data_IF_751198486838
#
_entry.id   IF_751198486838
#
_cell.length_a   1.000
_cell.length_b   1.000
_cell.length_c   1.000
_cell.angle_alpha   90.00
_cell.angle_beta   90.00
_cell.angle_gamma   90.00
#
_symmetry.space_group_name_H-M   'P 1'
#
loop_
_entity.id
_entity.type
_entity.pdbx_description
1 polymer ?
#
# COMPACT_ATOMS: atom_id res chain seq x y z
N UNK A 1 1.05 9.09 -11.28
CA UNK A 1 0.38 8.62 -9.76
C UNK A 1 1.47 9.27 -9.22
N UNK A 2 1.18 9.32 -8.27
CA UNK A 2 2.33 9.99 -7.08
C UNK A 2 2.75 8.83 -6.37
N UNK A 3 4.19 8.86 -6.18
CA UNK A 3 5.25 8.04 -5.56
C UNK A 3 5.83 8.36 -4.48
N UNK A 4 5.42 9.67 -3.58
CA UNK A 4 5.76 10.54 -2.99
C UNK A 4 6.18 9.72 -1.53
N UNK A 5 4.79 8.73 -1.26
CA UNK A 5 4.44 7.87 -0.31
C UNK A 5 6.01 6.42 0.21
N UNK A 6 6.40 6.50 -1.00
CA UNK A 6 7.52 5.98 -1.06
C UNK A 6 8.90 6.89 -0.16
N UNK A 7 8.98 8.21 -0.20
CA UNK A 7 10.07 8.95 0.47
C UNK A 7 9.81 8.82 2.13
N UNK A 8 8.65 8.56 2.61
CA UNK A 8 8.11 8.83 3.97
C UNK A 8 8.79 7.15 4.43
N UNK A 9 8.49 6.33 4.03
CA UNK A 9 8.75 5.36 4.51
C UNK A 9 10.77 5.38 4.51
N UNK A 10 11.16 6.00 3.23
CA UNK A 10 13.06 6.13 3.60
C UNK A 10 13.20 6.59 4.37
N UNK A 11 12.56 7.91 4.58
CA UNK A 11 13.01 9.15 5.49
C UNK A 11 13.31 8.36 6.74
N UNK A 12 12.42 7.85 7.43
CA UNK A 12 12.56 6.81 8.46
C UNK A 12 13.89 6.09 8.63
N UNK A 13 14.45 5.30 7.94
CA UNK A 13 15.70 4.53 7.65
C UNK A 13 16.30 5.09 7.33
N UNK A 14 16.51 6.40 6.56
CA UNK A 14 17.96 7.64 6.35
C UNK A 14 17.90 8.35 7.64
N UNK A 15 16.93 8.46 8.50
CA UNK A 15 17.23 9.22 9.80
C UNK A 15 17.79 8.15 10.80
N UNK A 16 17.42 7.03 11.06
CA UNK A 16 17.80 5.79 11.57
C UNK A 16 19.45 5.64 11.20
N UNK A 17 20.14 5.65 9.61
CA UNK A 17 21.30 5.58 9.22
C UNK A 17 22.34 6.67 9.94
N UNK A 18 21.89 7.53 9.60
CA UNK A 18 22.38 9.13 10.08
C UNK A 18 22.76 9.16 10.96
N UNK A 19 21.77 8.70 12.25
CA UNK A 19 22.08 8.60 14.16
C UNK A 19 22.65 7.83 14.73
N UNK A 20 22.81 6.33 13.23
CA UNK A 20 23.79 5.31 13.94
C UNK A 20 22.58 4.10 14.43
N UNK A 21 21.28 4.20 14.16
CA UNK A 21 20.86 3.60 14.78
C UNK A 21 19.92 2.20 13.53
N UNK A 22 19.75 1.00 14.12
CA UNK A 22 19.60 -0.06 13.85
C UNK A 22 17.90 -0.25 13.16
N UNK A 23 17.47 0.61 14.06
CA UNK A 23 15.86 0.70 14.26
C UNK A 23 15.56 2.57 13.13
N UNK A 24 14.22 1.96 12.81
CA UNK A 24 13.35 2.58 11.52
C UNK A 24 13.21 4.16 13.36
N UNK A 25 13.92 5.49 12.44
CA UNK A 25 13.01 6.70 13.43
C UNK A 25 11.71 7.11 13.08
N UNK A 26 11.04 6.61 13.56
CA UNK A 26 9.22 7.29 13.35
C UNK A 26 8.88 7.80 14.43
N UNK A 27 8.47 9.63 14.13
CA UNK A 27 7.69 10.47 15.18
C UNK A 27 6.88 10.29 15.40
N UNK A 28 5.85 9.87 14.08
CA UNK A 28 4.22 10.18 13.46
C UNK A 28 4.00 8.86 12.84
N UNK A 29 2.49 8.09 13.35
CA UNK A 29 1.84 7.26 12.74
C UNK A 29 1.75 7.70 11.10
N UNK A 30 2.11 6.86 10.36
CA UNK A 30 1.46 7.12 9.06
C UNK A 30 1.40 5.36 8.28
N UNK A 31 0.20 5.38 7.18
CA UNK A 31 0.47 4.26 6.52
C UNK A 31 0.51 4.70 5.10
N UNK A 32 1.16 3.91 4.80
CA UNK A 32 1.88 4.43 2.53
C UNK A 32 1.35 2.85 2.81
N UNK A 33 0.09 3.24 1.26
CA UNK A 33 0.01 1.81 0.81
C UNK A 33 0.06 2.11 -1.00
N UNK A 34 0.48 0.91 -1.82
CA UNK A 34 0.64 0.71 -3.19
C UNK A 34 -0.14 -0.64 -3.60
N UNK A 35 -0.75 -0.33 -4.88
CA UNK A 35 -0.78 -1.64 -5.39
C UNK A 35 -0.93 -0.85 -6.85
N UNK A 36 -1.23 -2.03 -8.10
CA UNK A 36 -1.65 -1.28 -9.33
C UNK A 36 -3.21 -1.34 -9.45
N UNK A 37 -3.69 -0.02 -10.20
CA UNK A 37 -5.00 0.25 -10.18
C UNK A 37 -5.61 -0.91 -11.19
N UNK A 38 -5.02 -1.70 -11.78
CA UNK A 38 -5.64 -2.47 -13.11
C UNK A 38 -4.48 -4.32 -12.82
N UNK A 39 -5.55 -5.14 -12.85
CA UNK A 39 -4.96 -6.28 -12.75
C UNK A 39 -3.79 -6.96 -13.83
N UNK A 40 -3.08 -7.65 -13.04
CA UNK A 40 -1.58 -7.71 -13.69
C UNK A 40 -2.33 -8.47 -14.88
N UNK A 41 -3.32 -9.75 -15.07
CA UNK A 41 -4.33 -10.52 -15.94
C UNK A 41 -5.42 -9.68 -16.80
N UNK A 42 -5.32 -8.42 -16.56
CA UNK A 42 -6.27 -7.77 -17.34
C UNK A 42 -6.15 -7.30 -19.10
N UNK A 43 -6.40 -7.92 -19.57
CA UNK A 43 -6.17 -8.33 -21.16
C UNK A 43 -6.92 -6.17 -21.43
N UNK A 44 -5.69 -5.99 -22.45
CA UNK A 44 -5.76 -4.65 -23.02
C UNK A 44 -5.35 -4.92 -24.19
N UNK A 45 -6.07 -4.42 -25.61
CA UNK A 45 -5.35 -4.10 -26.64
C UNK A 45 -4.44 -3.05 -26.64
N UNK A 46 -3.39 -2.87 -26.19
CA UNK A 46 -1.87 -1.92 -25.80
C UNK A 46 -0.82 -2.83 -27.17
N UNK A 47 -0.75 -1.28 -28.17
CA UNK A 47 0.40 -1.66 -29.41
C UNK A 47 1.63 -2.12 -28.71
N UNK A 48 1.65 -1.45 -27.46
CA UNK A 48 3.04 -1.84 -27.22
C UNK A 48 3.30 -3.92 -26.71
N UNK A 49 2.11 -4.42 -26.52
CA UNK A 49 2.00 -5.18 -26.05
C UNK A 49 2.17 -5.49 -23.72
N UNK A 50 2.04 -6.73 -23.29
CA UNK A 50 2.16 -6.76 -22.04
C UNK A 50 3.99 -6.75 -22.04
N UNK A 51 4.11 -6.32 -20.81
CA UNK A 51 5.90 -5.80 -20.38
C UNK A 51 6.35 -7.24 -20.46
N UNK A 52 7.52 -7.40 -20.35
CA UNK A 52 8.28 -9.18 -19.96
C UNK A 52 8.08 -8.99 -17.96
N UNK A 53 8.36 -9.46 -17.68
CA UNK A 53 8.64 -9.76 -16.34
C UNK A 53 7.00 -9.61 -15.60
N UNK A 54 5.98 -9.53 -16.37
CA UNK A 54 4.75 -9.28 -15.97
C UNK A 54 4.63 -10.71 -14.48
N UNK A 55 5.03 -11.43 -15.23
CA UNK A 55 4.67 -13.09 -14.18
C UNK A 55 5.01 -12.55 -12.46
N UNK A 56 5.98 -11.72 -12.64
CA UNK A 56 6.86 -12.14 -11.40
C UNK A 56 6.34 -10.86 -10.23
N UNK A 57 4.83 -10.23 -10.90
CA UNK A 57 4.38 -9.35 -9.63
C UNK A 57 2.93 -9.87 -9.70
N UNK A 58 2.36 -9.86 -8.33
CA UNK A 58 0.94 -10.63 -8.14
C UNK A 58 0.11 -8.90 -8.06
N UNK A 59 -1.48 -9.37 -8.12
CA UNK A 59 -2.63 -8.21 -8.01
C UNK A 59 -2.16 -8.72 -6.25
N UNK A 60 -1.46 -7.55 -5.80
CA UNK A 60 -1.40 -7.27 -4.42
C UNK A 60 -1.17 -5.91 -4.22
N UNK A 61 -2.55 -5.80 -2.67
CA UNK A 61 -1.84 -4.32 -1.93
C UNK A 61 -1.27 -4.57 -0.87
N UNK A 62 -0.36 -3.25 -0.84
CA UNK A 62 0.60 -3.65 -0.04
C UNK A 62 0.58 -2.15 0.79
N UNK A 63 0.58 -2.35 2.50
CA UNK A 63 0.58 -1.96 3.55
C UNK A 63 1.82 -1.45 4.16
N UNK A 64 2.26 -0.30 4.53
CA UNK A 64 3.24 -0.26 5.48
C UNK A 64 3.07 0.81 5.98
N UNK A 65 3.05 0.08 7.35
CA UNK A 65 2.84 1.24 8.61
C UNK A 65 4.45 1.66 9.66
N UNK A 66 3.97 3.14 9.44
CA UNK A 66 5.12 3.66 9.82
C UNK A 66 4.61 4.44 11.49
N UNK A 67 4.71 3.31 12.53
CA UNK A 67 4.08 3.87 14.19
C UNK A 67 5.30 3.73 15.15
N UNK A 68 4.35 4.65 16.02
CA UNK A 68 5.02 5.15 17.19
C UNK A 68 5.12 4.06 18.36
N UNK A 69 3.98 3.19 18.25
CA UNK A 69 3.34 2.54 19.32
C UNK A 69 2.32 0.97 18.63
N UNK A 70 2.44 0.40 18.96
CA UNK A 70 1.56 -1.08 18.07
C UNK A 70 0.28 -0.66 18.13
N UNK A 71 -0.73 -1.14 17.29
CA UNK A 71 -1.73 -0.48 16.85
C UNK A 71 -2.13 -1.94 15.81
N UNK A 72 -3.62 -2.27 15.92
CA UNK A 72 -4.36 -2.86 14.59
C UNK A 72 -4.59 -2.61 13.55
N UNK A 73 -4.37 -2.88 12.52
CA UNK A 73 -3.94 -2.33 11.18
C UNK A 73 -5.16 -3.12 10.20
N UNK A 74 -6.57 -2.52 10.25
CA UNK A 74 -8.01 -2.53 9.61
C UNK A 74 -7.88 -2.67 7.95
N UNK A 75 -7.30 -3.47 7.16
CA UNK A 75 -7.80 -3.05 5.58
C UNK A 75 -8.53 -3.53 5.04
N UNK A 76 -9.27 -2.56 4.17
CA UNK A 76 -10.51 -3.16 3.51
C UNK A 76 -10.27 -2.92 1.89
N UNK A 77 -10.44 -3.96 1.45
CA UNK A 77 -10.91 -4.26 -0.29
C UNK A 77 -11.84 -4.64 -0.74
N UNK A 78 -12.02 -3.71 -1.87
CA UNK A 78 -13.48 -4.73 -2.61
C UNK A 78 -14.28 -5.17 -1.48
N UNK A 79 -14.42 -4.49 -0.44
CA UNK A 79 -15.62 -4.73 0.70
C UNK A 79 -15.52 -5.28 1.22
N UNK A 80 -14.21 -6.24 1.66
CA UNK A 80 -13.68 -7.30 2.31
C UNK A 80 -12.43 -6.66 3.03
N UNK A 81 -13.00 -7.20 4.71
CA UNK A 81 -11.85 -6.53 5.73
C UNK A 81 -11.14 -7.84 6.34
N UNK A 82 -9.50 -7.37 6.46
CA UNK A 82 -9.00 -8.02 6.98
C UNK A 82 -8.28 -7.54 8.08
N UNK A 83 -8.01 -7.70 9.36
CA UNK A 83 -7.21 -7.29 10.65
C UNK A 83 -6.04 -7.48 10.75
N UNK A 84 -5.18 -6.84 11.41
CA UNK A 84 -3.63 -7.35 11.46
C UNK A 84 -3.19 -6.59 12.98
N UNK A 85 -2.59 -7.38 13.63
CA UNK A 85 -1.55 -6.78 15.09
C UNK A 85 -0.45 -6.32 14.23
N UNK A 86 0.06 -5.46 14.29
CA UNK A 86 1.44 -4.30 13.58
C UNK A 86 2.11 -3.84 14.80
N UNK A 87 3.28 -4.06 14.95
CA UNK A 87 4.62 -3.40 15.83
C UNK A 87 4.50 -2.44 15.90
N UNK A 88 5.00 -1.82 16.80
CA UNK A 88 5.77 0.01 16.86
C UNK A 88 6.57 -0.19 15.59
N UNK A 89 7.45 0.64 15.10
CA UNK A 89 8.00 0.68 13.76
C UNK A 89 7.49 0.46 12.62
N UNK A 90 8.19 0.73 11.65
CA UNK A 90 8.13 0.07 10.15
C UNK A 90 7.81 -1.93 9.98
N UNK A 91 6.36 -1.41 9.44
CA UNK A 91 5.63 -2.89 9.52
C UNK A 91 5.07 -3.26 8.10
N UNK A 92 5.25 -3.98 7.24
CA UNK A 92 5.00 -4.49 5.88
C UNK A 92 3.67 -5.29 5.82
N UNK A 93 2.29 -5.25 5.54
CA UNK A 93 1.29 -6.35 5.25
C UNK A 93 1.53 -6.16 3.77
N UNK A 94 1.04 -7.38 3.70
CA UNK A 94 0.45 -7.97 2.25
C UNK A 94 -1.05 -8.11 2.37
N UNK A 95 -1.67 -8.05 1.01
CA UNK A 95 -3.22 -8.36 1.63
C UNK A 95 -3.83 -8.35 -0.16
N UNK A 96 -4.62 -9.81 -0.44
CA UNK A 96 -4.89 -9.87 -1.59
C UNK A 96 -5.80 -8.93 -1.99
N UNK A 97 -5.43 -8.29 -2.82
CA UNK A 97 -6.59 -6.99 -3.75
C UNK A 97 -7.96 -7.72 -4.55
N UNK A 98 -8.75 -6.91 -3.96
CA UNK A 98 -10.29 -7.44 -4.80
C UNK A 98 -11.26 -5.82 -5.36
N UNK A 99 -11.47 -6.05 -6.48
CA UNK A 99 -11.80 -5.21 -7.30
C UNK A 99 -12.83 -4.30 -6.45
N UNK A 100 -12.61 -2.92 -6.64
CA UNK A 100 -13.25 -1.72 -5.82
C UNK A 100 -12.34 -1.04 -5.00
N UNK A 101 -12.96 0.04 -4.15
CA UNK A 101 -12.43 0.38 -3.23
C UNK A 101 -11.40 0.11 -2.30
N UNK A 102 -10.18 0.82 -1.91
CA UNK A 102 -9.06 0.47 -0.99
C UNK A 102 -9.36 1.25 0.45
N UNK A 103 -9.58 0.61 1.49
CA UNK A 103 -9.79 1.79 2.51
C UNK A 103 -8.90 1.21 3.96
N UNK A 104 -8.15 1.72 4.73
CA UNK A 104 -7.34 1.44 6.11
C UNK A 104 -7.79 2.33 7.24
N UNK A 105 -7.77 1.51 8.09
CA UNK A 105 -7.61 2.01 9.48
C UNK A 105 -6.60 1.91 10.62
N UNK A 106 -6.53 2.56 11.63
CA UNK A 106 -5.62 2.08 12.62
C UNK A 106 -6.14 2.05 13.84
N UNK A 107 -5.99 1.25 14.44
CA UNK A 107 -7.16 0.83 15.65
C UNK A 107 -6.22 0.60 17.38
N UNK A 108 -6.70 1.50 18.09
CA UNK A 108 -5.94 1.32 19.55
C UNK A 108 -6.74 1.19 20.68
N UNK A 109 -7.14 -0.11 21.12
CA UNK A 109 -7.99 0.22 22.23
C UNK A 109 -9.33 -0.34 21.69
N UNK A 110 -9.75 -0.77 20.63
CA UNK A 110 -11.13 -0.10 19.96
C UNK A 110 -11.25 0.93 18.88
N UNK A 111 -10.38 2.10 19.40
CA UNK A 111 -10.86 3.19 19.09
C UNK A 111 -10.00 3.70 17.46
N UNK A 112 -10.35 4.08 16.64
CA UNK A 112 -9.58 4.20 15.36
C UNK A 112 -9.19 5.36 15.66
N UNK A 113 -7.87 5.21 15.82
CA UNK A 113 -6.84 7.15 15.40
C UNK A 113 -6.28 6.96 14.38
N UNK A 114 -6.38 6.74 13.22
CA UNK A 114 -6.08 7.14 12.25
C UNK A 114 -6.68 6.53 10.59
N UNK A 115 -6.95 6.93 9.87
CA UNK A 115 -8.22 6.36 9.02
C UNK A 115 -7.68 7.35 7.61
N UNK A 116 -8.13 6.39 6.25
CA UNK A 116 -8.55 7.31 5.08
C UNK A 116 -8.73 5.95 3.63
N UNK A 117 -8.84 6.63 2.79
CA UNK A 117 -9.60 5.42 1.49
C UNK A 117 -8.74 5.86 0.67
N UNK A 118 -8.14 5.14 0.02
CA UNK A 118 -7.95 5.36 -1.40
C UNK A 118 -8.74 5.88 -2.87
N UNK A 119 -8.36 7.28 -3.08
CA UNK A 119 -8.71 7.79 -4.14
C UNK A 119 -8.85 7.25 -5.59
N UNK A 120 -7.97 6.08 -5.82
CA UNK A 120 -8.39 5.04 -7.17
C UNK A 120 -9.24 4.09 -6.43
N UNK A 121 -9.50 2.79 -7.34
CA UNK A 121 -9.88 1.88 -7.02
C UNK A 121 -8.86 0.90 -8.26
N UNK A 122 -9.59 -0.30 -7.76
CA UNK A 122 -8.59 -1.71 -8.09
C UNK A 122 -9.83 -1.87 -9.16
N UNK A 123 -9.16 -2.34 -10.33
CA UNK A 123 -10.49 -3.52 -11.42
C UNK A 123 -9.49 -4.37 -12.24
N UNK A 124 -10.13 -5.01 -12.27
CA UNK A 124 -9.96 -6.08 -12.98
C UNK A 124 -9.35 -6.62 -15.02
N UNK A 125 -10.05 -4.79 -15.23
CA UNK A 125 -10.28 -4.64 -16.65
C UNK A 125 -9.04 -3.81 -17.07
N UNK A 126 -9.14 -3.30 -17.98
CA UNK A 126 -8.39 -2.60 -18.54
C UNK A 126 -8.87 -0.73 -19.17
N UNK A 127 -9.41 -0.35 -18.32
CA UNK A 127 -10.52 0.83 -19.39
C UNK A 127 -9.54 2.10 -20.09
N UNK A 128 -8.07 2.13 -19.91
CA UNK A 128 -7.04 2.82 -20.87
C UNK A 128 -6.76 1.82 -21.98
N UNK A 129 -7.10 0.77 -22.35
CA UNK A 129 -6.43 -0.26 -23.13
C UNK A 129 -4.68 -0.06 -23.33
N UNK A 130 -4.42 -0.01 -21.79
CA UNK A 130 -2.79 0.26 -21.76
C UNK A 130 -1.96 -1.18 -20.52
N UNK A 131 -1.49 -1.28 -21.08
CA UNK A 131 -1.03 -2.73 -19.79
C UNK A 131 -0.02 -1.51 -19.14
N UNK A 132 -0.97 -0.90 -18.10
CA UNK A 132 0.21 -0.12 -16.95
C UNK A 132 0.28 -1.10 -16.05
N UNK A 133 1.46 -1.44 -15.50
CA UNK A 133 1.91 -1.98 -14.55
C UNK A 133 2.77 -0.72 -12.95
N UNK A 134 2.49 0.31 -13.47
CA UNK A 134 2.63 1.57 -12.74
C UNK A 134 1.75 1.45 -11.14
N UNK A 135 2.12 1.58 -10.52
CA UNK A 135 1.75 1.52 -8.69
C UNK A 135 1.15 2.32 -9.03
N UNK A 136 0.09 2.94 -8.31
CA UNK A 136 -0.34 3.62 -7.56
C UNK A 136 0.06 4.00 -6.01
N UNK A 137 0.81 4.78 -5.45
CA UNK A 137 0.88 5.15 -4.07
C UNK A 137 0.28 6.32 -3.32
N UNK A 138 -0.38 5.76 -2.12
CA UNK A 138 -0.80 6.74 -0.85
C UNK A 138 -0.23 6.67 -0.11
N UNK A 139 -0.61 7.76 1.15
CA UNK A 139 -0.49 7.96 2.46
C UNK A 139 -1.89 8.62 3.42
N UNK A 140 -1.80 8.21 4.19
CA UNK A 140 -2.89 8.72 5.32
C UNK A 140 -1.49 9.00 6.69
#
# INVERSE_FOLDING_TARGET
>A
MPHDGFRLIQNAFVKAYKAGSSSPVISKDNIVYWYRIQSVNAQCNDATGRPEGYQYVSDTLFVVTLLTSPAQLVVTSGGQSSTFNVAAGAVMTKVAIRAGQQSFSLKRNGLTVLSGTSTRSFTINCPSNVYNFNVYVGTI
#
